data_IF_407703616471
#
_entry.id   IF_407703616471
#
_cell.length_a   1.000
_cell.length_b   1.000
_cell.length_c   1.000
_cell.angle_alpha   90.00
_cell.angle_beta   90.00
_cell.angle_gamma   90.00
#
_symmetry.space_group_name_H-M   'P 1'
#
loop_
_entity.id
_entity.type
_entity.pdbx_description
1 polymer ?
#
# COMPACT_ATOMS: atom_id res chain seq x y z
N UNK A 1 11.09 13.79 11.88
CA UNK A 1 9.64 14.10 11.28
C UNK A 1 8.35 13.17 10.75
N UNK A 2 7.48 13.33 10.73
CA UNK A 2 6.49 11.95 10.43
C UNK A 2 5.91 12.04 8.74
N UNK A 3 5.01 11.27 8.49
CA UNK A 3 4.43 11.38 7.62
C UNK A 3 3.02 10.57 8.12
N UNK A 4 2.28 10.68 6.92
CA UNK A 4 0.80 10.32 7.10
C UNK A 4 0.98 9.39 5.23
N UNK A 5 0.73 8.19 5.26
CA UNK A 5 0.72 6.99 4.35
C UNK A 5 -0.61 6.79 4.28
N UNK A 6 -0.82 7.24 2.76
CA UNK A 6 -1.94 7.05 2.18
C UNK A 6 -2.01 6.19 1.16
N UNK A 7 -2.61 4.55 0.99
CA UNK A 7 -2.69 4.25 -0.08
C UNK A 7 -3.69 3.79 -0.68
N UNK A 8 -4.72 3.93 -2.11
CA UNK A 8 -6.03 4.38 -2.48
C UNK A 8 -5.96 2.82 -3.70
N UNK A 9 -6.68 2.15 -3.81
CA UNK A 9 -6.76 1.17 -4.79
C UNK A 9 -7.14 2.15 -5.70
N UNK A 10 -6.69 2.25 -6.88
CA UNK A 10 -7.07 3.05 -8.42
C UNK A 10 -7.65 1.67 -9.54
N UNK A 11 -7.72 1.80 -10.50
CA UNK A 11 -8.26 1.49 -11.68
C UNK A 11 -7.76 -0.36 -11.99
N UNK A 12 -8.74 -1.17 -11.68
CA UNK A 12 -8.61 -2.59 -11.94
C UNK A 12 -9.15 -3.56 -10.62
N UNK A 13 -9.89 -2.68 -9.93
CA UNK A 13 -11.07 -3.52 -9.21
C UNK A 13 -10.53 -4.34 -7.91
N UNK A 14 -10.84 -5.28 -7.53
CA UNK A 14 -10.45 -6.55 -6.60
C UNK A 14 -8.78 -6.11 -7.05
N UNK A 15 -7.99 -6.62 -7.68
CA UNK A 15 -7.14 -6.45 -7.81
C UNK A 15 -6.04 -5.56 -7.70
N UNK A 16 -6.76 -3.97 -7.98
CA UNK A 16 -6.15 -3.00 -7.27
C UNK A 16 -5.90 -3.08 -5.55
N UNK A 17 -7.20 -3.38 -4.96
CA UNK A 17 -7.30 -3.57 -3.75
C UNK A 17 -5.69 -4.13 -2.94
N UNK A 18 -6.12 -5.78 -3.48
CA UNK A 18 -4.76 -6.69 -3.74
C UNK A 18 -3.61 -5.79 -3.82
N UNK A 19 -3.54 -5.28 -4.93
CA UNK A 19 -2.08 -4.69 -4.53
C UNK A 19 -1.84 -3.58 -3.50
N UNK A 20 -2.77 -2.33 -3.42
CA UNK A 20 -3.20 -1.38 -2.49
C UNK A 20 -2.84 -2.28 -1.22
N UNK A 21 -2.77 -3.84 -0.86
CA UNK A 21 -2.48 -4.78 0.32
C UNK A 21 -0.94 -4.86 0.59
N UNK A 22 -0.51 -5.09 -0.86
CA UNK A 22 1.00 -5.46 -1.28
C UNK A 22 1.67 -4.29 -1.08
N UNK A 23 1.36 -3.36 -1.54
CA UNK A 23 2.02 -1.90 -1.13
C UNK A 23 2.56 -1.76 0.50
N UNK A 24 1.19 -1.50 0.97
CA UNK A 24 1.15 -1.47 2.79
C UNK A 24 2.05 -2.42 3.66
N UNK A 25 1.59 -3.71 3.06
CA UNK A 25 2.81 -4.57 3.91
C UNK A 25 3.81 -4.30 3.41
N UNK A 26 4.52 -3.76 2.12
CA UNK A 26 5.93 -3.53 1.95
C UNK A 26 6.33 -2.30 2.92
N UNK A 27 5.25 -1.04 2.71
CA UNK A 27 5.98 0.02 3.72
C UNK A 27 5.87 -0.07 5.05
N UNK A 28 4.75 -1.49 5.40
CA UNK A 28 5.29 -1.65 7.18
C UNK A 28 6.53 -2.65 7.17
N UNK A 29 7.34 -3.05 6.52
CA UNK A 29 8.44 -3.99 6.81
C UNK A 29 9.21 -2.66 6.24
N UNK A 30 9.11 -2.29 5.56
CA UNK A 30 10.26 -1.11 5.38
C UNK A 30 10.56 0.15 6.36
N UNK A 31 9.04 0.40 7.25
CA UNK A 31 9.00 0.83 8.49
C UNK A 31 9.94 0.67 9.31
N UNK A 32 9.35 -0.98 9.55
CA UNK A 32 10.55 -1.48 10.71
C UNK A 32 11.73 -1.61 10.02
N UNK A 33 11.93 -1.86 9.24
CA UNK A 33 13.87 -2.21 9.17
C UNK A 33 14.51 -0.89 9.08
N UNK A 34 13.31 0.41 9.05
CA UNK A 34 14.25 1.96 9.49
C UNK A 34 14.01 1.98 11.12
N UNK A 35 13.22 0.72 11.91
CA UNK A 35 12.95 1.41 13.16
C UNK A 35 12.33 2.49 13.39
N UNK A 36 11.04 2.53 12.54
CA UNK A 36 10.09 3.61 12.17
C UNK A 36 8.86 2.45 13.27
N UNK A 37 8.05 3.97 13.83
CA UNK A 37 6.59 3.35 14.21
C UNK A 37 5.83 3.80 13.45
N UNK A 38 4.71 2.57 13.24
CA UNK A 38 3.77 2.64 12.01
C UNK A 38 2.04 2.14 12.73
N UNK A 39 1.27 3.07 12.65
CA UNK A 39 0.05 2.85 13.56
C UNK A 39 -1.07 3.63 12.17
N UNK A 40 -1.85 2.68 12.00
CA UNK A 40 -2.96 2.56 11.45
C UNK A 40 -4.05 3.12 11.86
N UNK A 41 -4.41 4.67 10.83
CA UNK A 41 -5.69 5.27 11.74
C UNK A 41 -6.88 4.75 10.64
N UNK A 42 -6.93 4.86 9.74
CA UNK A 42 -8.35 4.18 8.98
C UNK A 42 -7.88 3.08 7.87
N UNK A 43 -8.85 2.27 7.53
CA UNK A 43 -9.25 1.01 7.19
C UNK A 43 -10.24 0.89 6.29
N UNK A 44 -10.06 0.48 4.82
CA UNK A 44 -11.54 0.26 4.09
C UNK A 44 -10.80 -0.84 3.40
N UNK A 45 -11.33 -2.26 3.75
CA UNK A 45 -11.46 -3.39 3.20
C UNK A 45 -11.78 -3.93 1.43
N UNK A 46 -11.07 -4.16 0.50
CA UNK A 46 -11.48 -4.84 -0.45
C UNK A 46 -12.47 -6.08 -0.15
N UNK A 47 -13.37 -6.23 -1.60
CA UNK A 47 -14.19 -7.39 -1.58
C UNK A 47 -13.90 -8.28 -1.46
N UNK A 48 -12.29 -8.95 -1.96
CA UNK A 48 -12.24 -9.99 -2.05
C UNK A 48 -10.60 -10.21 -1.56
N UNK A 49 -10.31 -9.22 -0.31
CA UNK A 49 -8.98 -9.08 0.52
C UNK A 49 -8.46 -7.87 0.06
N UNK A 50 -7.17 -7.15 0.32
CA UNK A 50 -6.22 -6.30 0.29
C UNK A 50 -7.34 -4.75 0.24
N UNK A 51 -7.16 -3.77 0.25
CA UNK A 51 -7.77 -2.52 0.80
C UNK A 51 -8.19 -1.64 0.18
N UNK A 52 -9.47 -0.72 -0.33
CA UNK A 52 -9.92 -0.07 -0.97
C UNK A 52 -9.04 1.67 -0.91
N UNK A 53 -9.20 1.85 0.34
CA UNK A 53 -8.41 2.61 1.22
C UNK A 53 -7.46 2.31 2.54
N UNK A 54 -6.23 2.39 2.75
CA UNK A 54 -5.54 2.57 3.97
C UNK A 54 -4.87 3.56 4.27
N UNK A 55 -5.02 4.20 5.84
CA UNK A 55 -4.11 5.45 5.73
C UNK A 55 -3.20 4.80 7.11
N UNK A 56 -2.29 5.42 7.29
CA UNK A 56 -1.28 5.29 8.34
C UNK A 56 -0.66 6.47 8.86
N UNK A 57 -0.27 6.68 10.46
CA UNK A 57 0.74 7.61 10.21
C UNK A 57 2.30 6.73 10.61
N UNK A 58 3.11 7.18 10.46
CA UNK A 58 4.52 6.79 10.49
C UNK A 58 5.34 7.83 10.79
N UNK A 59 5.93 7.56 11.78
CA UNK A 59 7.25 8.74 12.95
C UNK A 59 8.65 7.98 13.07
N UNK A 60 9.43 8.71 13.10
CA UNK A 60 10.72 8.14 13.01
C UNK A 60 11.85 9.08 12.72
N UNK A 61 12.91 8.91 12.77
CA UNK A 61 13.99 10.07 12.42
C UNK A 61 13.96 9.59 10.15
N UNK A 62 13.72 11.05 9.56
CA UNK A 62 13.71 10.92 8.70
C UNK A 62 13.01 10.76 7.82
N UNK A 63 11.53 10.78 7.91
CA UNK A 63 10.38 9.49 7.53
C UNK A 63 10.16 10.07 6.40
N UNK A 64 9.88 11.41 6.50
CA UNK A 64 9.32 12.28 4.83
C UNK A 64 10.19 12.16 4.08
N UNK A 65 11.66 12.41 4.63
CA UNK A 65 12.52 13.12 3.67
C UNK A 65 12.80 11.76 3.01
N UNK A 66 12.37 10.21 3.13
CA UNK A 66 12.90 9.09 2.44
C UNK A 66 11.50 8.99 1.80
N UNK A 67 10.23 9.19 2.21
CA UNK A 67 8.62 8.92 1.68
C UNK A 67 8.47 9.45 0.64
N UNK A 68 8.83 11.32 0.83
CA UNK A 68 8.42 12.20 -0.25
C UNK A 68 8.32 11.66 -1.64
N UNK A 69 9.25 10.69 -2.22
CA UNK A 69 9.12 10.22 -3.49
C UNK A 69 8.30 9.31 -3.75
N UNK A 70 7.13 8.60 -2.64
CA UNK A 70 6.77 7.89 -2.90
C UNK A 70 5.15 8.40 -3.29
N UNK A 71 4.90 9.38 -3.42
CA UNK A 71 3.79 10.33 -3.83
C UNK A 71 3.38 10.26 -5.14
N UNK A 72 2.43 9.29 -5.62
CA UNK A 72 2.43 9.03 -7.36
C UNK A 72 1.52 7.32 -7.43
N UNK A 73 1.29 7.71 -8.69
CA UNK A 73 0.68 5.77 -8.92
C UNK A 73 1.28 4.77 -9.11
N UNK A 74 1.32 4.14 -8.96
CA UNK A 74 1.81 2.56 -8.68
C UNK A 74 1.54 1.60 -9.43
N UNK A 75 2.10 1.20 -10.51
CA UNK A 75 1.24 0.09 -11.53
C UNK A 75 2.10 -1.18 -11.20
N UNK A 76 1.42 -1.68 -11.18
CA UNK A 76 1.28 -3.31 -11.19
C UNK A 76 0.89 -3.54 -12.48
N UNK A 77 1.60 -4.77 -13.08
CA UNK A 77 1.25 -6.19 -13.93
C UNK A 77 1.43 -7.02 -13.61
N UNK A 78 0.58 -8.69 -13.25
CA UNK A 78 0.81 -9.66 -12.87
C UNK A 78 -0.52 -10.43 -13.32
N UNK A 79 0.11 -11.90 -13.55
CA UNK A 79 -1.45 -12.42 -13.56
C UNK A 79 -2.49 -12.78 -11.82
N UNK A 80 -3.53 -12.17 -12.25
CA UNK A 80 -4.40 -12.00 -11.27
C UNK A 80 -4.50 -13.19 -9.93
N UNK A 81 -4.39 -13.11 -9.27
CA UNK A 81 -4.72 -14.39 -8.42
C UNK A 81 -6.29 -14.32 -8.44
N UNK A 82 -6.73 -13.39 -8.74
CA UNK A 82 -8.19 -13.60 -9.07
C UNK A 82 -8.47 -14.30 -10.23
N UNK A 83 -7.95 -14.53 -11.19
CA UNK A 83 -8.14 -15.24 -12.56
C UNK A 83 -7.53 -16.42 -12.83
N UNK A 84 -8.72 -17.38 -13.00
CA UNK A 84 -8.06 -18.57 -13.85
C UNK A 84 -7.82 -19.36 -14.82
N UNK A 85 -7.80 -17.86 -15.68
CA UNK A 85 -7.20 -18.01 -17.18
C UNK A 85 -5.75 -17.83 -17.92
N UNK A 86 -4.77 -17.10 -16.52
CA UNK A 86 -3.48 -16.79 -16.78
C UNK A 86 -3.39 -16.08 -17.16
N UNK A 87 -4.31 -14.49 -17.91
CA UNK A 87 -3.58 -13.42 -18.86
C UNK A 87 -2.91 -12.50 -17.40
N UNK A 88 -2.25 -11.25 -18.32
CA UNK A 88 -1.60 -10.47 -17.44
C UNK A 88 -2.62 -9.36 -17.64
N UNK A 89 -3.15 -8.58 -16.44
CA UNK A 89 -3.50 -7.18 -16.21
C UNK A 89 -2.72 -6.35 -15.75
#
# INVERSE_FOLDING_TARGET
ASAILEVRAGTGGDEAALFAGDLFRMYQRYAALHGWRLEIEDISEGEVGGYKEIIASITGEGVFGRLKFESGVHRVQRVPTTEAGGRIH
#
